data_IF_876492953133
#
_entry.id   IF_876492953133
#
_cell.length_a   1.000
_cell.length_b   1.000
_cell.length_c   1.000
_cell.angle_alpha   90.00
_cell.angle_beta   90.00
_cell.angle_gamma   90.00
#
_symmetry.space_group_name_H-M   'P 1'
#
loop_
_entity.id
_entity.type
_entity.pdbx_description
1 polymer ?
#
# COMPACT_ATOMS: atom_id res chain seq x y z
N UNK A 1 -2.96 36.79 -19.68
CA UNK A 1 -3.98 36.21 -18.66
C UNK A 1 -3.63 35.72 -17.97
N UNK A 2 -3.78 35.40 -16.54
CA UNK A 2 -3.27 34.77 -15.43
C UNK A 2 -2.26 34.46 -14.87
N UNK A 3 -1.10 35.69 -14.25
CA UNK A 3 -0.22 35.50 -13.36
C UNK A 3 -0.68 34.46 -12.02
N UNK A 4 -0.20 33.45 -11.92
CA UNK A 4 -0.82 32.36 -10.92
C UNK A 4 -0.22 33.13 -9.51
N UNK A 5 -0.97 32.88 -8.71
CA UNK A 5 -0.69 33.36 -7.12
C UNK A 5 0.63 33.43 -6.90
N UNK A 6 0.98 34.55 -5.74
CA UNK A 6 2.07 34.16 -5.04
C UNK A 6 1.94 33.31 -4.06
N UNK A 7 2.88 31.77 -4.07
CA UNK A 7 2.42 30.81 -2.63
C UNK A 7 2.98 32.02 -1.64
N UNK A 8 1.81 31.71 -0.72
CA UNK A 8 1.82 32.47 0.50
C UNK A 8 2.91 31.39 1.47
N UNK A 9 4.47 32.14 1.70
CA UNK A 9 5.52 31.51 2.02
C UNK A 9 5.59 31.44 3.68
N UNK A 10 4.70 31.35 4.80
CA UNK A 10 4.67 31.55 6.11
C UNK A 10 3.75 30.69 6.16
N UNK A 11 4.01 29.78 6.63
CA UNK A 11 3.00 28.98 7.53
C UNK A 11 3.59 29.04 8.87
N UNK A 12 2.69 29.39 10.13
CA UNK A 12 2.59 29.34 11.33
C UNK A 12 3.47 28.55 11.89
N UNK A 13 4.23 29.45 13.35
CA UNK A 13 5.10 28.47 13.73
C UNK A 13 4.36 27.37 14.68
N UNK A 14 3.14 27.44 15.16
CA UNK A 14 2.13 26.61 15.61
C UNK A 14 1.97 25.33 14.38
N UNK A 15 1.95 25.72 12.98
CA UNK A 15 1.68 24.40 12.37
C UNK A 15 2.90 23.86 11.86
N UNK A 16 4.35 24.81 12.09
CA UNK A 16 5.48 23.87 11.84
C UNK A 16 5.56 23.04 13.10
N UNK A 17 5.43 23.10 14.12
CA UNK A 17 5.57 22.67 15.47
C UNK A 17 4.62 21.49 15.51
N UNK A 18 2.95 21.42 14.55
CA UNK A 18 2.15 20.46 14.31
C UNK A 18 2.74 19.56 13.78
N UNK A 19 3.57 19.65 12.34
CA UNK A 19 4.10 19.10 11.68
C UNK A 19 5.24 18.46 12.57
N UNK A 20 5.89 18.84 12.92
CA UNK A 20 7.10 18.09 13.66
C UNK A 20 6.61 17.46 15.00
N UNK A 21 5.26 17.47 15.39
CA UNK A 21 4.93 16.38 16.07
C UNK A 21 4.48 15.28 15.20
N UNK A 22 3.58 15.29 14.39
CA UNK A 22 3.15 14.13 13.08
C UNK A 22 4.60 13.29 12.82
N UNK A 23 5.74 13.99 12.83
CA UNK A 23 7.38 13.30 12.40
C UNK A 23 7.22 12.43 13.96
N UNK A 24 7.38 13.23 14.66
CA UNK A 24 7.98 12.46 16.49
C UNK A 24 7.42 11.24 16.25
N UNK A 25 5.59 11.28 16.48
CA UNK A 25 4.88 9.94 16.49
C UNK A 25 5.17 9.02 15.39
N UNK A 26 5.21 9.15 14.06
CA UNK A 26 5.78 8.16 13.04
C UNK A 26 7.08 7.67 13.50
N UNK A 27 7.70 8.54 14.14
CA UNK A 27 9.35 7.84 13.96
C UNK A 27 8.78 6.78 14.99
N UNK A 28 8.07 7.01 16.12
CA UNK A 28 8.12 5.99 17.44
C UNK A 28 6.80 5.03 17.05
N UNK A 29 5.76 5.32 16.81
CA UNK A 29 4.52 4.19 16.66
C UNK A 29 4.41 3.67 15.11
N UNK A 30 5.21 3.80 14.12
CA UNK A 30 4.59 3.69 12.99
C UNK A 30 5.28 2.21 12.68
N UNK A 31 3.94 0.98 12.43
CA UNK A 31 4.64 -0.31 11.99
C UNK A 31 5.11 -0.47 10.99
N UNK A 32 6.12 -1.50 11.65
CA UNK A 32 7.34 -2.31 10.57
C UNK A 32 7.04 -2.54 9.23
N UNK A 33 5.52 -2.65 9.04
CA UNK A 33 4.82 -3.14 7.32
C UNK A 33 4.75 -1.61 6.77
N UNK A 34 4.65 -0.41 7.74
CA UNK A 34 4.52 1.12 6.76
C UNK A 34 5.94 1.94 6.92
N UNK A 35 6.36 2.16 5.48
CA UNK A 35 7.61 2.98 5.42
C UNK A 35 7.25 4.22 5.32
N UNK A 36 7.78 5.36 5.61
CA UNK A 36 7.66 6.83 5.29
C UNK A 36 9.29 7.19 5.13
N UNK A 37 8.68 8.53 4.42
CA UNK A 37 9.81 8.86 3.54
C UNK A 37 8.95 10.70 3.63
N UNK A 38 10.27 12.00 4.30
CA UNK A 38 9.81 13.31 4.23
C UNK A 38 10.91 13.92 3.52
N UNK A 39 10.47 15.07 2.90
CA UNK A 39 11.41 15.55 1.96
C UNK A 39 12.46 16.90 3.10
N UNK A 40 13.47 16.69 2.98
CA UNK A 40 14.51 18.00 3.75
C UNK A 40 13.81 19.38 3.65
N UNK A 41 13.76 19.69 2.36
CA UNK A 41 13.02 20.82 2.15
C UNK A 41 11.76 21.42 1.89
N UNK A 42 10.49 20.29 1.97
CA UNK A 42 9.55 20.44 2.37
C UNK A 42 8.41 19.79 3.44
N UNK A 43 8.97 20.36 4.59
CA UNK A 43 8.50 19.71 5.35
C UNK A 43 6.33 19.14 5.68
N UNK A 44 5.94 19.80 4.55
CA UNK A 44 4.61 19.35 4.48
C UNK A 44 4.24 18.56 3.33
N UNK A 45 5.25 17.70 2.96
CA UNK A 45 5.05 16.48 2.13
C UNK A 45 6.18 15.63 2.76
N UNK A 46 5.13 14.23 2.88
CA UNK A 46 6.07 12.80 2.87
C UNK A 46 5.29 11.88 1.51
N UNK A 47 6.19 10.75 1.27
CA UNK A 47 5.70 9.48 0.63
C UNK A 47 5.57 8.34 1.79
N UNK A 48 4.58 7.65 1.71
CA UNK A 48 4.45 6.45 2.19
C UNK A 48 3.98 5.51 1.84
N UNK A 49 4.68 3.98 1.73
CA UNK A 49 4.72 2.92 1.06
C UNK A 49 4.31 1.87 2.47
N UNK A 50 2.69 1.30 1.94
CA UNK A 50 2.39 0.43 2.73
C UNK A 50 2.09 -0.90 2.39
N UNK A 51 2.76 -2.25 3.15
CA UNK A 51 3.07 -3.78 2.76
C UNK A 51 1.62 -3.89 3.13
N UNK A 52 0.97 -4.81 1.65
CA UNK A 52 -0.43 -5.55 1.80
C UNK A 52 -0.03 -6.35 2.85
N UNK A 53 -1.43 -6.47 3.92
CA UNK A 53 -1.06 -7.08 4.97
C UNK A 53 -1.48 -8.71 4.50
N UNK A 54 -0.90 -9.61 5.22
CA UNK A 54 -1.20 -11.12 5.48
C UNK A 54 -2.54 -11.57 5.43
N UNK A 55 -3.08 -12.95 4.62
CA UNK A 55 -4.49 -12.72 4.77
C UNK A 55 -5.68 -11.63 4.28
N UNK A 56 -4.90 -11.15 2.92
CA UNK A 56 -5.26 -10.39 1.93
C UNK A 56 -4.98 -10.13 0.56
N UNK A 57 -5.95 -10.35 -0.21
CA UNK A 57 -5.59 -10.17 -1.58
C UNK A 57 -4.33 -8.99 -2.56
N UNK A 58 -3.81 -8.42 -1.22
CA UNK A 58 -2.91 -7.29 -1.10
C UNK A 58 -1.64 -7.71 -0.61
N UNK A 59 -1.63 -8.85 -0.09
CA UNK A 59 -0.42 -9.73 0.84
C UNK A 59 1.13 -9.50 -0.26
N UNK A 60 2.11 -8.84 0.37
CA UNK A 60 3.40 -8.77 -0.28
C UNK A 60 3.19 -7.93 -1.11
N UNK A 61 2.38 -6.99 -1.39
CA UNK A 61 2.68 -5.98 -2.38
C UNK A 61 2.85 -4.54 -1.94
N UNK A 62 3.62 -3.75 -2.24
CA UNK A 62 4.09 -2.28 -2.12
C UNK A 62 2.94 -1.68 -2.79
N UNK A 63 2.72 -0.67 -1.90
CA UNK A 63 1.16 0.38 -1.88
C UNK A 63 1.87 1.77 -2.06
N UNK A 64 2.06 2.64 -2.26
CA UNK A 64 2.61 3.93 -2.59
C UNK A 64 1.64 5.34 -2.01
N UNK A 65 1.43 5.36 -1.15
CA UNK A 65 0.94 7.25 -1.34
C UNK A 65 2.03 8.25 -0.94
N UNK A 66 1.33 9.86 -1.79
CA UNK A 66 1.99 11.11 -1.78
C UNK A 66 0.65 11.68 -0.44
N UNK A 67 1.72 12.44 0.26
CA UNK A 67 0.54 13.64 1.64
C UNK A 67 1.20 14.69 1.28
N UNK A 68 0.26 15.32 1.34
CA UNK A 68 0.68 16.73 1.64
C UNK A 68 -0.32 17.32 2.60
N UNK A 69 0.67 17.79 3.66
CA UNK A 69 -0.32 18.75 4.88
C UNK A 69 0.01 20.06 4.30
N UNK A 70 -1.66 20.76 4.15
CA UNK A 70 -2.26 21.66 3.81
C UNK A 70 -2.03 22.90 4.81
N UNK A 71 -2.05 24.40 4.37
CA UNK A 71 -1.48 25.22 5.08
C UNK A 71 -2.65 25.27 6.66
N UNK A 72 -3.76 24.50 6.45
CA UNK A 72 -4.83 24.78 7.16
C UNK A 72 -4.90 23.69 8.42
N UNK A 73 -3.61 22.71 8.20
CA UNK A 73 -3.66 21.26 9.05
C UNK A 73 -3.53 22.04 10.29
N UNK A 74 -3.81 21.35 11.52
CA UNK A 74 -4.60 20.20 11.32
C UNK A 74 -5.93 20.75 11.30
N UNK A 75 -6.69 21.90 11.51
CA UNK A 75 -8.14 21.91 11.16
C UNK A 75 -8.45 21.70 9.83
N UNK A 76 -7.97 21.04 9.01
CA UNK A 76 -8.63 20.15 8.05
C UNK A 76 -7.56 19.17 7.26
N UNK A 77 -7.73 17.92 6.94
CA UNK A 77 -6.98 16.44 7.11
C UNK A 77 -6.27 16.89 5.74
N UNK A 78 -5.19 16.04 5.93
CA UNK A 78 -4.23 16.05 4.86
C UNK A 78 -4.51 15.55 3.60
N UNK A 79 -4.26 15.70 2.12
CA UNK A 79 -4.31 15.33 1.16
C UNK A 79 -3.33 14.29 0.84
N UNK A 80 -4.53 12.91 0.62
CA UNK A 80 -3.50 11.71 -0.02
C UNK A 80 -3.23 11.26 -1.13
N UNK A 81 -2.65 10.81 -2.11
CA UNK A 81 -2.96 10.34 -3.55
C UNK A 81 -2.28 9.25 -3.22
N UNK A 82 -2.69 8.34 -3.76
CA UNK A 82 -2.23 6.72 -4.27
C UNK A 82 -2.06 6.57 -5.49
N UNK A 83 -0.98 5.80 -5.98
CA UNK A 83 0.08 5.73 -6.87
C UNK A 83 -0.55 4.73 -7.38
N UNK A 84 -1.95 4.86 -8.22
CA UNK A 84 -2.62 3.61 -8.92
C UNK A 84 -2.23 3.05 -10.04
N UNK A 85 -1.53 3.51 -10.58
CA UNK A 85 -0.71 3.34 -12.18
C UNK A 85 -2.01 2.64 -13.24
N UNK A 86 -3.57 3.52 -12.60
CA UNK A 86 -4.66 3.23 -13.90
C UNK A 86 -5.29 2.39 -13.46
N UNK A 87 -4.88 1.62 -12.02
CA UNK A 87 -5.64 0.44 -11.58
C UNK A 87 -6.80 0.38 -10.81
N UNK A 88 -8.00 0.13 -10.77
CA UNK A 88 -8.98 0.31 -10.02
C UNK A 88 -8.81 -0.72 -8.66
N UNK A 89 -7.62 -0.85 -8.22
CA UNK A 89 -7.35 -2.07 -6.76
C UNK A 89 -8.66 -2.34 -5.94
N UNK A 90 -9.43 -1.07 -5.36
CA UNK A 90 -10.14 -1.80 -4.22
C UNK A 90 -11.13 -0.59 -4.73
N UNK A 91 -12.23 -0.12 -3.87
CA UNK A 91 -13.91 0.94 -3.79
C UNK A 91 -13.28 1.65 -3.37
N UNK A 92 -12.04 1.87 -2.46
CA UNK A 92 -11.54 3.41 -1.67
C UNK A 92 -10.39 3.93 -2.41
N UNK A 93 -9.83 2.99 -3.49
CA UNK A 93 -8.91 3.31 -4.31
C UNK A 93 -8.85 3.34 -5.39
N UNK A 94 -9.16 4.59 -6.27
CA UNK A 94 -9.48 5.04 -7.47
C UNK A 94 -8.20 4.82 -8.01
N UNK A 95 -8.69 4.89 -9.92
CA UNK A 95 -7.71 4.96 -11.26
C UNK A 95 -7.12 6.15 -10.84
N UNK A 96 -7.87 7.29 -10.94
CA UNK A 96 -7.20 8.71 -10.59
C UNK A 96 -6.27 8.82 -9.78
N UNK A 97 -5.90 7.91 -8.51
CA UNK A 97 -5.20 8.07 -7.44
C UNK A 97 -6.06 8.59 -5.71
N UNK A 98 -7.32 8.94 -5.94
CA UNK A 98 -8.17 9.40 -4.73
C UNK A 98 -8.28 8.27 -3.61
N UNK A 99 -8.17 8.48 -3.17
CA UNK A 99 -8.02 7.31 -1.79
C UNK A 99 -9.63 7.99 -0.51
N UNK A 100 -10.31 7.16 -0.78
CA UNK A 100 -11.90 7.44 0.28
C UNK A 100 -11.30 7.12 1.42
N UNK A 101 -11.50 8.01 2.32
CA UNK A 101 -11.37 7.80 3.71
C UNK A 101 -12.31 8.43 4.42
N UNK A 102 -12.97 8.25 5.69
CA UNK A 102 -13.63 9.08 6.59
C UNK A 102 -12.74 10.20 7.29
N UNK A 103 -11.58 9.62 7.48
CA UNK A 103 -10.79 10.59 8.10
C UNK A 103 -10.39 11.62 7.09
N UNK A 104 -9.96 11.40 6.07
CA UNK A 104 -10.00 12.10 4.84
C UNK A 104 -11.16 13.28 4.49
N UNK A 105 -11.87 12.92 5.06
CA UNK A 105 -13.51 13.71 4.49
C UNK A 105 -13.82 13.64 3.23
N UNK A 106 -13.15 12.33 2.77
CA UNK A 106 -13.45 11.87 1.14
C UNK A 106 -14.88 10.73 0.71
N UNK A 107 -15.05 10.12 2.09
CA UNK A 107 -15.95 9.18 2.45
C UNK A 107 -17.18 9.42 3.40
N UNK A 108 -18.13 8.42 3.40
CA UNK A 108 -18.78 9.09 4.59
C UNK A 108 -18.09 7.93 5.99
N UNK A 109 -18.59 8.86 6.92
CA UNK A 109 -18.94 8.51 8.59
C UNK A 109 -19.06 9.32 9.51
N UNK A 110 -19.09 9.44 11.01
CA UNK A 110 -19.95 9.61 11.89
C UNK A 110 -18.87 9.95 13.06
N UNK A 111 -19.58 10.89 14.07
CA UNK A 111 -18.56 10.77 15.44
C UNK A 111 -16.63 10.80 14.66
N UNK A 112 -16.23 10.71 15.66
CA UNK A 112 -15.25 10.05 16.10
C UNK A 112 -14.43 9.29 14.54
N UNK A 113 -15.23 8.87 13.73
CA UNK A 113 -14.55 8.19 12.44
C UNK A 113 -14.23 9.45 11.52
N UNK A 114 -14.71 10.95 11.84
CA UNK A 114 -14.39 11.97 10.84
C UNK A 114 -12.72 12.99 11.48
N UNK A 115 -12.28 13.53 10.07
CA UNK A 115 -11.21 14.14 11.22
C UNK A 115 -11.37 14.95 11.85
N UNK A 116 -10.89 14.93 13.00
CA UNK A 116 -10.37 15.87 14.42
C UNK A 116 -9.67 16.42 14.31
N UNK A 117 -9.61 17.74 14.80
CA UNK A 117 -8.53 18.48 14.54
C UNK A 117 -7.56 18.04 16.26
N UNK A 118 -8.02 17.85 17.03
CA UNK A 118 -7.48 17.67 18.01
C UNK A 118 -7.12 16.00 18.55
N UNK A 119 -7.64 15.26 17.86
CA UNK A 119 -7.52 13.83 18.44
C UNK A 119 -7.13 12.63 16.96
N UNK A 120 -7.03 13.38 15.65
CA UNK A 120 -6.15 12.83 14.48
C UNK A 120 -5.22 12.79 13.87
N UNK A 121 -4.24 12.03 13.28
CA UNK A 121 -2.96 12.14 13.42
C UNK A 121 -3.24 11.88 11.91
N UNK A 122 -1.70 11.63 11.40
CA UNK A 122 -1.14 11.26 10.03
C UNK A 122 -0.88 9.23 10.51
N UNK A 123 -0.74 9.00 11.34
CA UNK A 123 -0.55 8.00 11.76
C UNK A 123 -1.63 7.41 11.59
N UNK A 124 -2.84 7.73 12.23
CA UNK A 124 -4.36 7.19 12.17
C UNK A 124 -4.72 6.69 10.52
N UNK A 125 -4.58 7.66 9.88
CA UNK A 125 -4.76 7.73 8.66
C UNK A 125 -3.84 6.42 7.41
N UNK A 126 -2.86 6.49 7.88
CA UNK A 126 -1.90 5.07 7.48
C UNK A 126 -2.47 3.87 7.84
N UNK A 127 -2.61 3.68 8.95
CA UNK A 127 -2.86 2.68 10.52
C UNK A 127 -4.33 2.08 9.08
N UNK A 128 -5.52 3.02 9.26
CA UNK A 128 -6.45 3.33 8.67
C UNK A 128 -6.49 2.20 7.61
N UNK A 129 -5.77 3.26 6.19
CA UNK A 129 -5.93 2.38 5.07
C UNK A 129 -5.21 0.90 5.02
N UNK A 130 -4.03 0.76 5.86
CA UNK A 130 -3.69 -0.46 6.06
C UNK A 130 -4.49 -1.68 6.73
N UNK A 131 -5.63 -1.18 8.13
CA UNK A 131 -6.47 -1.97 8.10
C UNK A 131 -8.30 -1.93 7.57
N UNK A 132 -8.38 -0.94 7.14
CA UNK A 132 -9.86 -0.84 6.59
C UNK A 132 -9.83 -0.95 5.26
N UNK A 133 -8.83 -0.57 4.37
CA UNK A 133 -8.51 -0.24 2.88
C UNK A 133 -8.04 -1.76 2.19
N UNK A 134 -7.28 -1.77 2.52
CA UNK A 134 -6.16 -3.15 2.13
C UNK A 134 -6.69 -4.21 3.26
N UNK A 135 -7.55 -4.42 3.58
CA UNK A 135 -8.55 -5.73 4.12
C UNK A 135 -8.68 -7.42 3.27
N UNK A 136 -8.98 -8.19 4.11
CA UNK A 136 -9.70 -9.65 3.75
C UNK A 136 -10.62 -9.45 2.65
N UNK A 137 -11.83 -8.57 2.79
CA UNK A 137 -12.89 -8.66 2.37
C UNK A 137 -13.71 -7.67 1.44
N UNK A 138 -12.32 -6.83 0.71
CA UNK A 138 -12.52 -5.59 -0.07
C UNK A 138 -13.51 -5.51 -0.87
N UNK A 139 -14.40 -6.20 -1.75
CA UNK A 139 -15.97 -6.29 -1.83
C UNK A 139 -17.19 -5.14 -1.64
N UNK A 140 -16.60 -5.64 -0.15
CA UNK A 140 -17.54 -4.95 1.05
C UNK A 140 -16.90 -3.76 1.31
N UNK A 141 -16.22 -3.44 0.97
CA UNK A 141 -15.77 -1.61 1.05
C UNK A 141 -17.09 -0.68 0.30
N UNK A 142 -17.56 -1.44 -0.95
CA UNK A 142 -18.11 -0.12 -1.98
C UNK A 142 -19.90 0.02 -0.86
N UNK A 143 -20.25 0.93 -1.24
CA UNK A 143 -21.47 1.55 -0.46
C UNK A 143 -22.69 0.54 -0.61
N UNK A 144 -23.06 0.63 0.15
CA UNK A 144 -24.68 -0.54 -0.42
C UNK A 144 -24.42 -1.70 0.24
N UNK A 145 -22.88 -2.47 -0.47
CA UNK A 145 -22.66 -4.15 -0.24
C UNK A 145 -22.50 -4.69 1.50
N UNK A 146 -22.61 -3.67 2.35
CA UNK A 146 -22.50 -4.41 3.78
C UNK A 146 -23.27 -4.86 4.32
N UNK A 147 -24.68 -4.96 3.58
CA UNK A 147 -26.08 -5.76 3.75
C UNK A 147 -25.76 -7.10 3.68
N UNK A 148 -24.72 -7.57 2.11
CA UNK A 148 -24.57 -8.73 2.03
C UNK A 148 -23.48 -9.46 2.80
N UNK A 149 -23.09 -9.20 3.75
CA UNK A 149 -21.98 -9.85 4.46
C UNK A 149 -22.52 -10.87 4.98
N UNK A 150 -21.60 -12.02 4.97
CA UNK A 150 -21.98 -13.27 5.82
C UNK A 150 -23.30 -13.93 4.55
N UNK A 151 -23.74 -13.59 3.70
CA UNK A 151 -24.66 -14.22 2.48
C UNK A 151 -23.90 -15.01 1.62
N UNK A 152 -24.99 -16.09 1.12
CA UNK A 152 -23.87 -17.10 0.24
C UNK A 152 -23.31 -16.39 -1.08
N UNK A 153 -24.38 -15.42 -1.50
CA UNK A 153 -24.09 -14.39 -2.74
C UNK A 153 -23.62 -12.98 -2.45
N UNK A 154 -23.09 -12.88 -1.61
CA UNK A 154 -22.09 -11.90 -0.85
C UNK A 154 -20.63 -12.41 -0.96
N UNK A 155 -20.08 -13.59 -0.23
CA UNK A 155 -19.08 -14.31 0.07
C UNK A 155 -19.15 -14.99 -1.43
N UNK A 156 -19.44 -15.07 -2.29
CA UNK A 156 -19.16 -15.51 -3.46
C UNK A 156 -19.15 -14.51 -3.95
N UNK A 157 -19.35 -12.90 -4.52
CA UNK A 157 -18.97 -11.58 -4.81
C UNK A 157 -17.71 -11.51 -4.34
N UNK A 158 -17.12 -11.55 -3.33
CA UNK A 158 -15.98 -11.16 -1.98
C UNK A 158 -14.93 -12.05 -2.46
N UNK A 159 -14.68 -13.14 -3.08
CA UNK A 159 -14.49 -14.04 -3.53
C UNK A 159 -13.60 -14.14 -5.03
N UNK A 160 -14.82 -14.00 -5.96
CA UNK A 160 -14.73 -12.99 -6.92
C UNK A 160 -13.84 -12.23 -7.32
N UNK A 161 -13.93 -11.03 -6.50
CA UNK A 161 -13.07 -9.82 -5.80
C UNK A 161 -11.69 -9.71 -5.98
N UNK A 162 -11.66 -10.39 -4.88
CA UNK A 162 -10.23 -10.90 -3.96
C UNK A 162 -9.38 -11.59 -5.02
N UNK A 163 -9.94 -12.58 -6.23
CA UNK A 163 -8.82 -13.08 -7.79
C UNK A 163 -8.56 -12.03 -8.02
N UNK A 164 -9.59 -11.07 -8.52
CA UNK A 164 -9.20 -9.63 -9.30
C UNK A 164 -8.21 -9.00 -9.03
N UNK A 165 -8.64 -8.42 -7.37
CA UNK A 165 -7.79 -7.74 -6.70
C UNK A 165 -6.20 -8.14 -6.20
N UNK A 166 -5.91 -9.38 -6.73
CA UNK A 166 -4.81 -9.90 -6.31
C UNK A 166 -4.25 -10.38 -7.81
N UNK A 167 -4.57 -10.10 -8.89
CA UNK A 167 -3.92 -10.04 -10.22
C UNK A 167 -3.56 -8.56 -10.02
N UNK A 168 -4.72 -7.92 -10.12
CA UNK A 168 -3.99 -6.40 -9.77
C UNK A 168 -2.89 -6.31 -8.82
N UNK A 169 -2.81 -6.29 -7.45
CA UNK A 169 -1.69 -6.31 -7.16
C UNK A 169 -0.27 -6.96 -7.25
N UNK A 170 -0.63 -8.04 -8.02
CA UNK A 170 0.87 -8.64 -8.88
C UNK A 170 0.88 -7.74 -10.12
N UNK A 171 0.05 -6.58 -10.80
CA UNK A 171 0.58 -5.64 -11.62
C UNK A 171 1.23 -4.34 -10.96
N UNK A 172 0.70 -4.12 -9.76
CA UNK A 172 1.58 -3.03 -8.84
C UNK A 172 2.58 -3.56 -8.67
N UNK A 173 3.06 -4.66 -8.20
CA UNK A 173 4.51 -5.38 -7.95
C UNK A 173 5.04 -5.14 -9.21
N UNK A 174 4.30 -5.32 -10.21
CA UNK A 174 5.39 -5.54 -11.68
C UNK A 174 5.68 -3.69 -11.99
N UNK A 175 4.60 -2.90 -11.46
CA UNK A 175 4.93 -1.57 -12.03
C UNK A 175 6.00 -1.12 -10.63
N UNK A 176 6.15 -1.47 -9.74
CA UNK A 176 6.45 -0.67 -8.94
C UNK A 176 8.40 -1.47 -9.01
N UNK A 177 8.45 -2.66 -9.22
CA UNK A 177 9.55 -3.39 -9.79
C UNK A 177 10.21 -3.03 -11.13
N UNK A 178 9.33 -2.24 -11.93
CA UNK A 178 10.22 -2.12 -13.43
C UNK A 178 10.37 -0.12 -13.09
N UNK A 179 9.78 0.12 -12.58
CA UNK A 179 9.77 1.94 -12.06
C UNK A 179 9.04 2.11 -10.79
N UNK A 180 10.42 1.21 -9.77
CA UNK A 180 10.37 2.03 -8.42
C UNK A 180 10.08 3.69 -8.22
N UNK A 181 9.10 4.60 -7.37
CA UNK A 181 8.72 5.66 -7.00
C UNK A 181 10.69 6.32 -6.67
N UNK A 182 10.88 7.79 -6.74
CA UNK A 182 12.09 7.43 -6.04
C UNK A 182 12.20 8.13 -4.88
N UNK A 183 13.27 7.50 -3.98
CA UNK A 183 13.70 7.49 -2.67
C UNK A 183 13.50 6.24 -2.06
N UNK A 184 12.67 5.22 -3.01
CA UNK A 184 12.43 3.66 -2.33
C UNK A 184 13.01 2.95 -3.20
N UNK A 185 13.89 3.15 -4.32
CA UNK A 185 14.49 2.02 -4.88
C UNK A 185 15.50 0.99 -3.84
N UNK A 186 15.71 1.10 -2.85
CA UNK A 186 16.39 0.25 -2.40
C UNK A 186 14.99 -0.67 -1.02
N UNK A 187 14.16 0.03 -0.88
CA UNK A 187 13.11 -0.57 -0.29
C UNK A 187 12.56 -1.83 -0.93
N UNK A 188 11.61 -1.02 -2.42
CA UNK A 188 11.17 -1.89 -3.55
C UNK A 188 12.47 -3.07 -3.83
N UNK A 189 13.63 -3.08 -3.62
CA UNK A 189 14.74 -4.11 -4.28
C UNK A 189 14.85 -5.33 -3.03
N UNK A 190 14.80 -4.74 -1.94
CA UNK A 190 15.29 -5.67 -0.43
C UNK A 190 13.53 -6.09 -0.66
N UNK A 191 12.60 -5.69 -0.04
CA UNK A 191 11.22 -5.63 0.39
C UNK A 191 10.99 -7.44 -1.10
N UNK A 192 10.73 -7.00 -2.22
CA UNK A 192 10.63 -8.02 -3.37
C UNK A 192 11.69 -9.28 -3.70
N UNK A 193 13.39 -8.63 -2.96
CA UNK A 193 13.77 -10.12 -2.96
C UNK A 193 13.41 -10.78 -1.82
N UNK A 194 13.80 -10.53 -0.57
CA UNK A 194 12.91 -11.32 0.50
C UNK A 194 11.71 -12.14 0.13
N UNK A 195 10.51 -11.56 -0.35
CA UNK A 195 9.12 -11.70 -0.67
C UNK A 195 9.17 -12.68 -2.04
N UNK A 196 10.47 -13.25 -3.01
CA UNK A 196 9.96 -13.46 -4.16
C UNK A 196 9.48 -14.82 -4.07
N UNK A 197 9.59 -15.61 -3.05
CA UNK A 197 9.85 -17.09 -3.21
C UNK A 197 8.05 -17.04 -2.41
N UNK A 198 7.55 -16.18 -2.03
CA UNK A 198 6.25 -16.26 -1.09
C UNK A 198 5.32 -15.50 -1.95
N UNK A 199 6.01 -14.49 -2.80
CA UNK A 199 4.59 -14.21 -3.95
C UNK A 199 4.92 -15.16 -4.99
N UNK A 200 5.67 -15.86 -5.81
CA UNK A 200 5.90 -16.96 -6.14
C UNK A 200 4.89 -17.79 -6.45
N UNK A 201 5.21 -18.96 -4.97
CA UNK A 201 4.45 -19.89 -4.11
C UNK A 201 2.88 -19.37 -3.85
N UNK A 202 2.42 -18.26 -3.49
CA UNK A 202 0.81 -17.82 -3.45
C UNK A 202 0.27 -17.76 -5.03
N UNK A 203 1.16 -17.56 -6.15
CA UNK A 203 0.58 -17.39 -7.63
C UNK A 203 0.51 -18.26 -7.77
N UNK A 204 1.61 -19.42 -8.16
CA UNK A 204 1.11 -21.23 -7.79
C UNK A 204 -0.09 -21.34 -7.12
N UNK A 205 -0.14 -21.76 -6.01
CA UNK A 205 -1.44 -21.73 -4.95
C UNK A 205 -2.92 -21.59 -5.70
N UNK A 206 -2.80 -20.07 -5.66
CA UNK A 206 -4.71 -19.81 -5.91
C UNK A 206 -4.19 -19.82 -7.54
N UNK A 207 -4.02 -20.01 -8.46
CA UNK A 207 -3.60 -20.58 -10.31
C UNK A 207 -3.92 -22.17 -9.80
N UNK A 208 -3.46 -22.85 -8.19
CA UNK A 208 -4.28 -24.20 -8.22
C UNK A 208 -5.61 -24.56 -7.87
N UNK A 209 -6.30 -23.00 -7.70
CA UNK A 209 -7.43 -23.33 -7.03
C UNK A 209 -7.64 -23.27 -5.59
N UNK A 210 -6.56 -22.54 -4.68
CA UNK A 210 -6.18 -21.92 -3.03
C UNK A 210 -7.13 -20.98 -3.09
N UNK A 211 -7.58 -20.21 -2.00
CA UNK A 211 -8.74 -19.40 -1.91
C UNK A 211 -7.38 -18.33 -1.85
N UNK A 212 -7.71 -16.88 -2.29
CA UNK A 212 -6.82 -15.64 -2.40
C UNK A 212 -6.98 -15.02 -1.02
N UNK A 213 -5.63 -15.18 -0.54
CA UNK A 213 -5.70 -14.77 1.16
C UNK A 213 -5.91 -15.78 2.10
N UNK A 214 -5.63 -16.98 1.69
CA UNK A 214 -5.69 -18.10 2.81
C UNK A 214 -4.31 -18.25 3.16
N UNK A 215 -3.92 -18.56 4.30
CA UNK A 215 -2.50 -19.51 4.79
C UNK A 215 -2.24 -20.26 4.07
N UNK A 216 -1.00 -20.55 3.30
CA UNK A 216 -0.36 -21.83 2.98
C UNK A 216 -0.76 -23.01 4.12
N UNK A 217 -0.95 -22.67 5.08
CA UNK A 217 -1.86 -24.03 6.26
C UNK A 217 -3.18 -24.27 6.59
N UNK A 218 -4.30 -23.09 5.83
CA UNK A 218 -5.59 -23.40 5.68
C UNK A 218 -5.79 -24.17 4.91
N UNK A 219 -5.52 -24.08 3.82
CA UNK A 219 -5.82 -25.27 2.39
C UNK A 219 -7.36 -25.00 2.03
N UNK A 220 -8.07 -23.62 2.03
CA UNK A 220 -9.04 -23.65 1.60
C UNK A 220 -9.01 -23.29 0.33
N UNK A 221 -9.83 -24.46 -0.29
CA UNK A 221 -10.17 -24.26 -2.08
C UNK A 221 -11.33 -23.82 -2.41
N UNK A 222 -11.39 -23.26 -3.61
CA UNK A 222 -12.62 -22.79 -4.29
C UNK A 222 -13.17 -24.42 -4.73
N UNK A 223 -14.73 -24.55 -4.27
CA UNK A 223 -15.59 -25.54 -5.26
C UNK A 223 -15.79 -25.07 -6.36
N UNK A 224 -15.33 -26.15 -7.25
CA UNK A 224 -14.94 -26.11 -8.40
C UNK A 224 -16.40 -25.17 -9.09
N UNK A 225 -16.23 -24.62 -10.13
CA UNK A 225 -17.13 -23.98 -10.66
C UNK A 225 -17.49 -22.20 -10.12
N UNK A 226 -16.53 -21.92 -9.13
CA UNK A 226 -16.32 -20.69 -8.37
C UNK A 226 -15.61 -19.73 -8.71
N UNK A 227 -14.95 -20.05 -9.65
CA UNK A 227 -13.81 -18.98 -9.85
C UNK A 227 -14.09 -18.09 -11.17
N UNK A 228 -13.60 -16.65 -10.89
CA UNK A 228 -13.95 -16.16 -11.90
C UNK A 228 -13.33 -16.02 -13.93
N UNK A 229 -13.68 -15.84 -14.33
CA UNK A 229 -13.44 -16.91 -15.67
C UNK A 229 -12.56 -16.19 -16.25
N UNK A 230 -11.46 -16.84 -16.36
CA UNK A 230 -9.86 -16.33 -17.03
C UNK A 230 -9.27 -15.95 -15.92
N UNK A 231 -9.62 -16.12 -14.63
CA UNK A 231 -8.37 -15.66 -13.57
C UNK A 231 -7.29 -16.29 -13.65
N UNK A 232 -7.31 -17.65 -13.48
CA UNK A 232 -5.95 -18.79 -13.94
C UNK A 232 -5.30 -17.97 -14.91
N UNK A 233 -5.94 -17.94 -15.99
CA UNK A 233 -5.21 -17.65 -18.01
C UNK A 233 -4.72 -15.65 -17.59
N UNK A 234 -5.44 -15.08 -16.60
CA UNK A 234 -4.59 -13.69 -16.04
C UNK A 234 -3.37 -14.10 -15.07
N UNK A 235 -3.20 -14.92 -14.07
CA UNK A 235 -2.80 -15.05 -13.30
C UNK A 235 -1.47 -15.42 -13.51
N UNK A 236 -1.50 -16.79 -14.46
CA UNK A 236 -0.09 -17.37 -15.00
C UNK A 236 0.28 -16.07 -16.23
N UNK A 237 -0.31 -15.19 -16.88
CA UNK A 237 0.33 -14.33 -17.29
C UNK A 237 1.36 -13.41 -16.43
N UNK A 238 0.82 -13.08 -15.43
CA UNK A 238 1.76 -11.86 -14.60
C UNK A 238 1.96 -12.84 -13.78
N UNK A 239 2.21 -13.68 -13.49
CA UNK A 239 3.47 -14.61 -12.67
C UNK A 239 4.59 -14.64 -13.29
N UNK A 240 4.21 -15.29 -15.26
CA UNK A 240 5.40 -15.07 -15.52
C UNK A 240 6.03 -14.04 -15.68
N UNK A 241 5.80 -12.81 -15.98
CA UNK A 241 6.29 -11.53 -16.29
C UNK A 241 6.84 -11.02 -14.33
N UNK A 242 6.00 -11.54 -13.69
CA UNK A 242 6.50 -11.30 -12.30
C UNK A 242 7.72 -12.14 -11.82
N UNK A 243 7.96 -13.34 -12.08
CA UNK A 243 9.00 -13.69 -12.10
C UNK A 243 10.45 -13.46 -13.15
N UNK A 244 10.24 -13.04 -14.17
CA UNK A 244 11.35 -12.57 -15.04
C UNK A 244 12.10 -10.99 -14.02
N UNK A 245 10.99 -10.45 -13.91
CA UNK A 245 11.58 -8.90 -13.03
C UNK A 245 11.77 -9.20 -11.39
N UNK A 246 11.54 -10.42 -10.80
CA UNK A 246 12.34 -10.52 -9.54
C UNK A 246 13.29 -11.28 -9.59
N UNK A 247 13.79 -12.31 -11.28
CA UNK A 247 15.19 -12.50 -11.44
C UNK A 247 15.49 -11.66 -11.36
N UNK A 248 15.78 -10.49 -12.25
CA UNK A 248 16.15 -8.92 -12.47
C UNK A 248 16.61 -8.43 -10.95
N UNK A 249 15.70 -8.06 -10.00
CA UNK A 249 15.83 -7.48 -8.71
C UNK A 249 16.99 -8.57 -7.72
N UNK A 250 16.42 -9.41 -7.90
CA UNK A 250 17.42 -10.36 -7.18
C UNK A 250 18.81 -10.34 -7.29
N UNK A 251 19.02 -10.06 -8.37
CA UNK A 251 20.38 -10.34 -9.14
C UNK A 251 20.63 -8.38 -8.40
N UNK A 252 20.07 -7.53 -8.78
CA UNK A 252 20.10 -5.97 -7.96
C UNK A 252 20.35 -5.80 -6.28
N UNK A 253 19.45 -6.53 -6.22
CA UNK A 253 19.30 -7.07 -4.33
C UNK A 253 21.32 -7.56 -3.82
N UNK A 254 21.79 -8.56 -4.73
CA UNK A 254 23.29 -8.87 -4.27
C UNK A 254 24.47 -7.94 -4.82
N UNK A 255 24.44 -7.15 -5.55
CA UNK A 255 25.12 -6.08 -5.74
C UNK A 255 25.31 -5.10 -4.87
N UNK A 256 23.89 -4.72 -4.46
CA UNK A 256 23.54 -3.79 -3.07
C UNK A 256 24.58 -4.56 -1.72
N UNK A 257 24.26 -6.08 -1.58
CA UNK A 257 24.68 -6.36 -0.54
C UNK A 257 26.39 -6.57 -0.62
N UNK A 258 26.67 -6.70 -2.25
CA UNK A 258 28.39 -6.24 -2.08
C UNK A 258 29.19 -5.31 -2.22
N UNK A 259 28.14 -4.21 -1.68
CA UNK A 259 28.84 -2.84 -1.73
C UNK A 259 28.83 -2.10 0.05
N UNK A 260 28.46 -3.48 0.52
CA UNK A 260 28.75 -2.74 1.74
C UNK A 260 30.47 -3.04 2.99
N UNK A 261 31.03 -2.14 2.23
CA UNK A 261 32.35 -2.73 2.95
C UNK A 261 32.20 -3.42 4.32
N UNK A 262 32.98 -4.89 4.23
CA UNK A 262 32.94 -5.54 5.35
C UNK A 262 33.71 -4.64 7.08
N UNK A 263 32.55 -4.68 7.24
CA UNK A 263 32.76 -3.81 8.90
C UNK A 263 33.93 -4.49 9.34
N UNK A 264 34.51 -5.52 9.30
CA UNK A 264 35.74 -6.19 9.61
C UNK A 264 37.17 -6.45 9.43
N UNK A 265 37.90 -4.85 9.11
CA UNK A 265 39.07 -4.39 8.76
C UNK A 265 39.02 -2.71 9.05
N UNK A 266 39.22 -2.52 10.37
CA UNK A 266 39.75 -1.49 10.69
C UNK A 266 40.16 -1.92 12.39
N UNK A 267 41.87 -2.44 11.79
CA UNK A 267 42.91 -2.53 12.81
C UNK A 267 42.96 -1.80 14.24
N UNK A 268 42.68 -2.71 15.74
CA UNK A 268 43.83 -2.84 16.65
C UNK A 268 45.35 -2.37 15.67
N UNK A 269 45.51 -1.10 16.15
CA UNK A 269 46.79 -0.49 16.81
C UNK A 269 46.59 0.31 17.59
N UNK A 270 46.91 -0.19 19.20
CA UNK A 270 47.85 0.51 19.54
C UNK A 270 47.82 1.83 19.99
#
# INVERSE_FOLDING_TARGET
ISSLPPICDQTSKDWTKTIQNEWKLLQRDLPGSIYVRVYEDRIDLLRAAIVGPSGTPYHDGLFFFDVRFPPEYPRCPPKVYYHSGGLRLNPNLYESGKVCLSLLNTWWGSGCEKWSKSNSTMLQVLISIQGLVLNDKPYFNEPGYKNTVNTPLGEKHSMAYNQTAFVLSCKTMLYSLRKPPKHFETLVVHHFHERERAILDACSAYASGIVVGSSVRDSAKYACDKCFAGFKKSLDAHTELLAKELVKNRAQALELKGDTPAADEIASTS
#
